data_IF_484513731226
#
_entry.id   IF_484513731226
#
_cell.length_a   1.000
_cell.length_b   1.000
_cell.length_c   1.000
_cell.angle_alpha   90.00
_cell.angle_beta   90.00
_cell.angle_gamma   90.00
#
_symmetry.space_group_name_H-M   'P 1'
#
loop_
_entity.id
_entity.type
_entity.pdbx_description
1 polymer ?
#
# COMPACT_ATOMS: atom_id res chain seq x y z
N UNK A 1 26.88 66.20 32.06
CA UNK A 1 26.59 64.43 31.15
C UNK A 1 25.49 64.48 30.95
N UNK A 2 25.07 64.77 29.29
CA UNK A 2 23.61 64.27 29.01
C UNK A 2 23.07 62.78 29.43
N UNK A 3 21.71 62.63 29.26
CA UNK A 3 21.07 61.30 29.87
C UNK A 3 21.21 60.45 28.65
N UNK A 4 21.66 59.22 28.71
CA UNK A 4 21.53 58.20 27.33
C UNK A 4 20.30 58.11 27.08
N UNK A 5 20.38 57.82 25.40
CA UNK A 5 19.10 57.65 24.52
C UNK A 5 18.41 56.52 24.98
N UNK A 6 17.02 56.57 24.90
CA UNK A 6 16.30 55.47 25.61
C UNK A 6 16.64 54.13 24.39
N UNK A 7 16.75 52.78 24.83
CA UNK A 7 16.79 51.79 23.74
C UNK A 7 15.49 51.16 23.20
N UNK A 8 15.62 51.36 21.64
CA UNK A 8 15.10 50.91 21.31
C UNK A 8 14.27 49.38 21.75
N UNK A 9 13.24 49.50 21.77
CA UNK A 9 12.36 47.99 22.08
C UNK A 9 12.45 46.79 20.70
N UNK A 10 13.22 46.11 20.73
CA UNK A 10 13.28 44.87 19.25
C UNK A 10 11.70 44.07 19.63
N UNK A 11 10.99 44.03 18.33
CA UNK A 11 9.86 43.67 18.41
C UNK A 11 9.86 41.96 18.53
N UNK A 12 8.58 41.39 19.37
CA UNK A 12 8.84 40.31 19.78
C UNK A 12 9.15 39.32 18.36
N UNK A 13 9.77 38.63 18.19
CA UNK A 13 10.03 37.02 17.12
C UNK A 13 8.95 36.54 16.99
N UNK A 14 8.22 36.50 15.84
CA UNK A 14 7.78 35.55 15.53
C UNK A 14 7.44 34.22 15.75
N UNK A 15 6.60 33.36 16.23
CA UNK A 15 6.22 32.48 17.09
C UNK A 15 6.95 30.93 15.79
N UNK A 16 7.73 30.30 16.19
CA UNK A 16 8.51 29.03 15.69
C UNK A 16 7.72 28.13 15.02
N UNK A 17 7.59 27.88 13.27
CA UNK A 17 6.48 26.60 13.21
C UNK A 17 5.95 25.43 14.02
N UNK A 18 5.59 25.20 14.26
CA UNK A 18 4.77 24.19 15.39
C UNK A 18 5.51 22.89 14.80
N UNK A 19 5.92 22.09 15.60
CA UNK A 19 6.99 20.97 15.04
C UNK A 19 5.69 19.81 14.99
N UNK A 20 5.57 19.28 13.71
CA UNK A 20 4.33 18.21 13.74
C UNK A 20 4.34 17.20 14.94
N UNK A 21 2.80 17.75 15.35
CA UNK A 21 2.67 16.83 17.02
C UNK A 21 3.11 15.22 16.63
N UNK A 22 3.87 14.39 17.82
CA UNK A 22 3.73 13.38 17.45
C UNK A 22 2.21 12.30 18.11
N UNK A 23 2.33 11.49 17.09
CA UNK A 23 0.76 10.98 17.75
C UNK A 23 0.71 10.72 19.15
N UNK A 24 -0.40 10.75 19.64
CA UNK A 24 -0.55 10.73 20.99
C UNK A 24 -0.38 9.08 21.63
N UNK A 25 0.79 9.02 22.68
CA UNK A 25 0.67 7.51 23.10
C UNK A 25 -1.41 7.08 23.72
N UNK A 26 -1.41 6.04 23.14
CA UNK A 26 -2.69 5.78 23.54
C UNK A 26 -4.08 5.52 22.54
N UNK A 27 -3.76 5.59 21.15
CA UNK A 27 -4.40 4.85 20.00
C UNK A 27 -4.62 3.69 19.98
N UNK A 28 -5.41 2.79 20.47
CA UNK A 28 -5.07 0.93 20.36
C UNK A 28 -5.16 1.02 18.90
N UNK A 29 -3.95 0.26 18.37
CA UNK A 29 -4.07 -0.23 17.39
C UNK A 29 -4.95 -0.87 16.51
N UNK A 30 -5.77 -0.02 15.06
CA UNK A 30 -6.42 -0.64 14.15
C UNK A 30 -6.60 -1.44 13.93
N UNK A 31 -7.69 -2.78 14.60
CA UNK A 31 -7.96 -4.51 14.36
C UNK A 31 -8.66 -3.97 13.52
N UNK A 32 -9.51 -5.62 12.88
CA UNK A 32 -10.36 -6.02 12.52
C UNK A 32 -11.65 -6.42 13.44
N UNK A 33 -11.91 -6.35 14.75
CA UNK A 33 -12.79 -6.61 15.85
C UNK A 33 -13.80 -5.82 15.41
N UNK A 34 -13.54 -4.86 14.88
CA UNK A 34 -15.04 -3.82 14.42
C UNK A 34 -15.58 -3.43 13.05
N UNK A 35 -15.42 -5.24 12.44
CA UNK A 35 -15.56 -5.21 11.17
C UNK A 35 -14.64 -4.65 10.12
N UNK A 36 -14.82 -4.26 8.60
CA UNK A 36 -14.36 -3.84 7.61
C UNK A 36 -13.38 -2.30 7.66
N UNK A 37 -12.36 -2.24 7.54
CA UNK A 37 -11.25 -0.59 7.82
C UNK A 37 -10.96 -0.52 6.56
N UNK A 38 -11.82 1.02 6.47
CA UNK A 38 -11.35 1.75 5.71
C UNK A 38 -10.05 2.87 6.17
N UNK A 39 -8.82 2.28 4.98
CA UNK A 39 -7.93 3.35 5.32
C UNK A 39 -7.50 4.44 4.38
N UNK A 40 -6.97 5.60 5.12
CA UNK A 40 -6.14 6.60 4.53
C UNK A 40 -4.96 6.28 3.99
N UNK A 41 -4.48 6.87 3.17
CA UNK A 41 -2.74 7.07 3.12
C UNK A 41 -1.68 7.29 4.36
N UNK A 42 -1.39 6.23 4.39
CA UNK A 42 -0.09 5.54 5.71
C UNK A 42 -1.00 5.27 6.98
N UNK A 43 -2.11 5.23 7.10
CA UNK A 43 -2.57 4.35 7.96
C UNK A 43 -2.60 2.80 7.92
N UNK A 44 -2.41 2.16 9.01
CA UNK A 44 -2.10 0.91 9.31
C UNK A 44 -2.98 0.10 9.92
N UNK A 45 -3.39 -0.87 9.74
CA UNK A 45 -3.92 -1.85 10.30
C UNK A 45 -3.66 -3.16 10.95
N UNK A 46 -3.64 -4.01 11.98
CA UNK A 46 -3.62 -5.20 12.32
C UNK A 46 -4.28 -5.91 11.74
N UNK A 47 -4.20 -7.24 11.14
CA UNK A 47 -5.01 -7.87 10.53
C UNK A 47 -4.92 -9.36 11.71
N UNK A 48 -5.20 -8.44 12.67
CA UNK A 48 -6.06 -9.61 14.27
C UNK A 48 -7.79 -9.17 13.67
N UNK A 49 -8.22 -9.99 14.36
CA UNK A 49 -9.84 -10.17 14.47
C UNK A 49 -10.04 -11.35 15.65
N UNK A 50 -10.51 -11.06 16.60
CA UNK A 50 -10.63 -11.22 18.31
C UNK A 50 -9.77 -11.65 18.93
N UNK A 51 -8.60 -10.97 18.71
CA UNK A 51 -7.49 -11.04 19.41
C UNK A 51 -6.45 -12.62 19.01
N UNK A 52 -7.10 -12.86 17.51
CA UNK A 52 -6.07 -13.80 17.20
C UNK A 52 -5.49 -13.20 15.57
N UNK A 53 -4.39 -13.38 16.05
CA UNK A 53 -3.98 -13.38 14.08
C UNK A 53 -4.57 -13.77 12.71
N UNK A 54 -4.83 -13.31 11.76
CA UNK A 54 -5.46 -13.65 10.89
C UNK A 54 -4.22 -14.63 9.50
N UNK A 55 -4.14 -15.72 9.79
CA UNK A 55 -2.84 -16.87 9.41
C UNK A 55 -3.86 -17.60 8.29
N UNK A 56 -4.90 -17.06 7.88
CA UNK A 56 -5.24 -17.55 6.61
C UNK A 56 -5.21 -17.22 5.26
N UNK A 57 -6.01 -17.77 4.30
CA UNK A 57 -5.59 -17.13 2.74
C UNK A 57 -6.29 -16.18 3.17
N UNK A 58 -5.87 -14.67 2.13
CA UNK A 58 -6.29 -13.53 2.17
C UNK A 58 -5.94 -13.46 0.00
N UNK A 59 -6.87 -12.15 -0.59
CA UNK A 59 -6.92 -11.90 -1.46
C UNK A 59 -6.72 -10.30 -1.73
N UNK A 60 -5.74 -9.88 -2.24
CA UNK A 60 -5.67 -8.60 -2.46
C UNK A 60 -6.11 -8.35 -3.98
N UNK A 61 -7.45 -7.59 -3.94
CA UNK A 61 -8.15 -7.32 -4.80
C UNK A 61 -7.67 -5.75 -5.30
N UNK A 62 -7.35 -5.43 -6.79
CA UNK A 62 -7.11 -4.25 -7.23
C UNK A 62 -7.82 -3.76 -8.34
N UNK A 63 -8.20 -2.19 -8.35
CA UNK A 63 -9.13 -2.26 -9.02
C UNK A 63 -9.07 -0.76 -9.67
N UNK A 64 -9.18 -0.80 -10.99
CA UNK A 64 -9.13 0.98 -11.57
C UNK A 64 -10.50 1.32 -12.35
N UNK A 65 -10.65 2.43 -12.42
CA UNK A 65 -11.44 3.09 -13.90
C UNK A 65 -10.54 3.85 -14.88
N UNK A 66 -10.73 3.85 -16.32
CA UNK A 66 -10.23 5.18 -17.06
C UNK A 66 -10.39 6.18 -16.63
N UNK A 67 -9.92 7.69 -16.84
CA UNK A 67 -10.56 8.97 -16.67
C UNK A 67 -11.32 9.22 -18.28
N UNK A 68 -11.37 8.84 -18.76
CA UNK A 68 -11.31 9.15 -20.39
C UNK A 68 -12.13 7.98 -20.80
N UNK A 69 -13.77 7.82 -21.55
CA UNK A 69 -14.78 6.53 -21.84
C UNK A 69 -13.48 6.40 -23.14
N UNK A 70 -13.67 5.04 -23.63
CA UNK A 70 -12.98 4.45 -24.56
C UNK A 70 -11.69 4.47 -24.64
N UNK A 71 -10.96 4.36 -24.04
CA UNK A 71 -9.62 4.76 -23.57
C UNK A 71 -9.27 3.69 -22.31
N UNK A 72 -8.64 2.55 -22.99
CA UNK A 72 -8.18 1.09 -22.27
C UNK A 72 -7.06 1.58 -21.59
N UNK A 73 -7.14 1.25 -20.58
CA UNK A 73 -5.64 1.44 -19.25
C UNK A 73 -5.45 -0.10 -18.93
N UNK A 74 -4.25 -0.65 -19.99
CA UNK A 74 -3.57 -1.35 -19.26
C UNK A 74 -2.71 -0.97 -18.39
N UNK A 75 -3.32 -1.83 -16.99
CA UNK A 75 -2.34 -1.79 -15.52
C UNK A 75 -2.14 -3.06 -14.87
N UNK A 76 -1.19 -3.23 -14.74
CA UNK A 76 -0.51 -4.79 -14.16
C UNK A 76 -0.02 -4.71 -12.30
N UNK A 77 -1.29 -5.24 -12.03
CA UNK A 77 -1.09 -5.82 -10.46
C UNK A 77 0.52 -6.51 -10.04
N UNK A 78 1.33 -6.70 -8.67
CA UNK A 78 2.39 -7.34 -8.59
C UNK A 78 2.02 -7.19 -7.21
N UNK A 79 2.64 -8.00 -6.89
CA UNK A 79 3.24 -8.43 -5.05
C UNK A 79 4.89 -8.52 -5.14
N UNK A 80 6.04 -8.06 -4.52
CA UNK A 80 6.81 -8.12 -4.26
C UNK A 80 7.45 -8.68 -2.97
N UNK A 81 7.88 -9.82 -2.39
CA UNK A 81 8.39 -10.23 -1.60
C UNK A 81 9.58 -9.83 -0.73
N UNK A 82 9.99 -9.42 0.58
CA UNK A 82 10.78 -9.01 1.19
C UNK A 82 11.51 -9.96 2.32
N UNK A 83 12.68 -10.14 2.78
CA UNK A 83 13.61 -10.65 3.80
C UNK A 83 13.26 -9.45 5.06
N UNK A 84 14.08 -9.96 6.04
CA UNK A 84 14.43 -8.97 6.98
C UNK A 84 14.85 -7.58 7.31
N UNK A 85 15.59 -7.94 6.39
CA UNK A 85 16.80 -6.88 5.56
C UNK A 85 16.29 -5.77 4.79
N UNK A 86 14.51 -6.24 4.33
CA UNK A 86 14.47 -5.10 3.23
C UNK A 86 15.26 -6.12 1.43
N UNK A 87 15.77 -7.08 1.72
CA UNK A 87 16.52 -7.83 0.54
C UNK A 87 15.27 -8.80 -0.27
N UNK A 88 15.31 -8.97 -1.60
CA UNK A 88 14.06 -8.91 -2.36
C UNK A 88 14.24 -10.59 -2.30
N UNK A 89 13.32 -11.13 -2.25
CA UNK A 89 13.12 -12.80 -2.10
C UNK A 89 12.60 -13.23 -3.28
N UNK A 90 11.30 -12.58 -4.15
CA UNK A 90 10.53 -12.74 -4.82
C UNK A 90 9.60 -12.11 -5.81
N UNK A 91 9.27 -12.25 -7.08
CA UNK A 91 8.25 -11.36 -7.63
C UNK A 91 7.25 -11.91 -7.86
N UNK A 92 5.23 -11.65 -7.47
CA UNK A 92 4.62 -12.30 -8.40
C UNK A 92 4.06 -11.26 -8.98
N UNK A 93 3.65 -11.76 -10.47
CA UNK A 93 2.97 -10.42 -11.47
C UNK A 93 2.67 -11.32 -12.39
N UNK A 94 1.98 -11.16 -13.93
CA UNK A 94 1.67 -11.80 -14.79
C UNK A 94 2.54 -12.43 -15.70
N UNK A 95 3.67 -12.37 -15.55
CA UNK A 95 4.63 -13.00 -15.85
C UNK A 95 5.39 -14.37 -15.00
N UNK A 96 4.52 -14.16 -14.20
CA UNK A 96 5.26 -14.83 -12.86
C UNK A 96 3.94 -15.18 -11.90
N UNK A 97 2.79 -16.21 -12.12
CA UNK A 97 1.51 -16.09 -11.63
C UNK A 97 1.71 -16.97 -10.07
N UNK A 98 2.92 -17.52 -9.94
CA UNK A 98 3.08 -18.00 -8.75
C UNK A 98 4.29 -18.10 -8.08
N UNK A 99 4.98 -17.96 -6.90
CA UNK A 99 5.76 -17.50 -6.41
C UNK A 99 5.95 -18.95 -4.47
N UNK A 100 7.04 -18.33 -4.06
CA UNK A 100 6.96 -19.59 -3.04
C UNK A 100 5.96 -20.73 -2.66
N UNK A 101 6.28 -21.51 -3.78
CA UNK A 101 5.74 -23.01 -3.68
C UNK A 101 3.94 -22.89 -3.61
N UNK A 102 3.40 -21.67 -4.36
CA UNK A 102 2.49 -21.42 -4.51
C UNK A 102 1.61 -20.80 -3.35
N UNK A 103 2.32 -20.22 -2.29
CA UNK A 103 1.26 -19.32 -1.01
C UNK A 103 1.41 -17.96 -1.14
N UNK A 104 1.76 -17.38 -2.78
CA UNK A 104 1.38 -16.34 -3.07
C UNK A 104 0.88 -16.50 -5.08
N UNK A 105 -0.30 -16.06 -5.24
CA UNK A 105 -0.60 -16.33 -6.55
C UNK A 105 -1.51 -15.17 -7.80
N UNK A 106 -1.09 -15.02 -8.69
CA UNK A 106 -1.83 -13.81 -9.46
C UNK A 106 -2.94 -14.66 -9.92
N UNK A 107 -4.03 -14.29 -10.36
CA UNK A 107 -5.15 -14.33 -10.83
C UNK A 107 -5.61 -14.57 -12.32
N UNK A 108 -3.98 -13.81 -13.28
CA UNK A 108 -4.00 -13.31 -14.46
C UNK A 108 -3.86 -11.80 -14.61
N UNK A 109 -4.11 -11.87 -16.28
CA UNK A 109 -3.74 -10.32 -16.42
C UNK A 109 -4.97 -9.65 -16.90
N UNK A 110 -5.58 -8.49 -16.74
CA UNK A 110 -7.22 -8.36 -17.44
C UNK A 110 -6.03 -7.07 -17.82
N UNK A 111 -6.61 -6.61 -19.47
CA UNK A 111 -6.09 -6.08 -20.33
C UNK A 111 -6.40 -4.45 -20.29
N UNK A 112 -7.74 -4.71 -20.29
CA UNK A 112 -8.32 -3.58 -20.34
C UNK A 112 -9.28 -2.58 -19.20
N UNK A 113 -9.21 -3.09 -18.32
CA UNK A 113 -9.70 -2.85 -16.80
C UNK A 113 -11.10 -2.44 -17.11
N UNK A 114 -12.06 -2.92 -18.03
CA UNK A 114 -13.44 -3.02 -18.16
C UNK A 114 -14.03 -4.23 -16.74
N UNK A 115 -15.20 -3.77 -16.62
CA UNK A 115 -16.04 -4.95 -15.52
C UNK A 115 -16.14 -4.03 -13.89
N UNK A 116 -17.66 -4.63 -13.70
CA UNK A 116 -17.23 -4.18 -12.28
C UNK A 116 -17.11 -5.10 -11.24
N UNK A 117 -16.02 -4.56 -10.39
CA UNK A 117 -15.11 -5.48 -9.55
C UNK A 117 -13.81 -5.09 -9.40
N UNK A 118 -12.70 -6.32 -9.32
CA UNK A 118 -11.53 -6.16 -8.74
C UNK A 118 -10.98 -6.33 -10.38
N UNK A 119 -10.41 -5.64 -10.82
CA UNK A 119 -9.58 -6.15 -12.61
C UNK A 119 -8.53 -7.09 -12.20
N UNK A 120 -7.83 -7.16 -11.02
CA UNK A 120 -6.21 -8.64 -10.69
C UNK A 120 -6.31 -8.51 -9.45
N UNK A 121 -6.30 -9.84 -9.18
CA UNK A 121 -6.39 -10.18 -8.06
C UNK A 121 -5.03 -11.63 -7.61
N UNK A 122 -4.90 -10.93 -6.44
CA UNK A 122 -3.44 -11.54 -5.96
C UNK A 122 -3.87 -12.33 -4.74
N UNK A 123 -3.71 -13.57 -4.50
CA UNK A 123 -4.10 -14.73 -3.67
C UNK A 123 -2.82 -14.84 -2.89
N UNK A 124 -3.02 -14.71 -1.40
CA UNK A 124 -1.72 -14.85 -0.69
C UNK A 124 -2.04 -15.66 0.83
N UNK A 125 -1.52 -16.62 0.82
CA UNK A 125 -1.89 -17.37 1.97
C UNK A 125 -0.99 -17.56 3.22
N UNK A 126 -0.99 -16.16 3.73
CA UNK A 126 -0.54 -15.81 5.05
C UNK A 126 0.27 -16.93 5.61
N UNK A 127 -0.28 -17.96 6.24
CA UNK A 127 0.11 -19.41 7.20
C UNK A 127 0.94 -20.30 6.34
N UNK A 128 1.01 -20.31 4.84
CA UNK A 128 2.07 -20.91 4.33
C UNK A 128 3.30 -20.19 3.99
N UNK A 129 3.18 -18.57 4.26
CA UNK A 129 4.50 -17.44 3.68
C UNK A 129 5.70 -18.34 4.66
N UNK A 130 6.91 -18.71 4.02
CA UNK A 130 7.73 -19.02 4.67
C UNK A 130 8.17 -18.01 5.52
N UNK A 131 8.94 -18.05 6.83
CA UNK A 131 9.02 -17.32 8.02
C UNK A 131 10.08 -15.99 7.55
N UNK A 132 11.35 -16.41 6.79
CA UNK A 132 12.17 -15.86 6.47
C UNK A 132 10.98 -14.18 5.32
N UNK A 133 9.89 -14.42 4.76
CA UNK A 133 9.07 -13.42 4.76
C UNK A 133 8.73 -12.46 5.15
N UNK A 134 8.85 -11.03 5.50
CA UNK A 134 8.70 -10.15 6.60
C UNK A 134 7.75 -9.28 6.04
N UNK A 135 7.95 -8.86 4.52
CA UNK A 135 7.65 -7.98 3.86
C UNK A 135 7.06 -8.02 2.50
N UNK A 136 5.83 -7.94 2.16
CA UNK A 136 5.08 -7.60 1.11
C UNK A 136 4.59 -6.56 0.58
N UNK A 137 5.21 -5.98 -0.74
CA UNK A 137 4.51 -4.68 -1.23
C UNK A 137 3.64 -4.78 -2.53
N UNK A 138 2.44 -4.26 -2.33
CA UNK A 138 1.62 -4.60 -3.80
C UNK A 138 1.69 -3.56 -4.29
N UNK A 139 2.10 -3.53 -5.40
CA UNK A 139 2.10 -2.50 -6.90
C UNK A 139 1.57 -2.48 -8.00
N UNK A 140 1.38 -1.40 -8.48
CA UNK A 140 0.28 -1.49 -10.00
C UNK A 140 1.34 -0.46 -10.80
N UNK A 141 1.75 -0.98 -12.28
CA UNK A 141 1.95 -0.54 -13.09
C UNK A 141 1.58 -0.69 -14.26
N UNK A 142 1.54 1.00 -15.43
CA UNK A 142 1.41 0.76 -16.34
C UNK A 142 2.89 0.55 -17.69
N UNK A 143 2.60 -0.38 -18.47
CA UNK A 143 3.51 -1.17 -18.97
C UNK A 143 3.91 -0.49 -20.42
N UNK A 144 2.23 -0.20 -20.47
CA UNK A 144 2.19 0.47 -22.05
C UNK A 144 2.76 2.35 -21.88
N UNK A 145 2.70 2.64 -20.51
CA UNK A 145 3.22 3.97 -20.28
C UNK A 145 2.07 4.98 -20.23
N UNK A 146 0.77 5.02 -19.82
CA UNK A 146 -0.21 5.69 -19.34
C UNK A 146 0.10 6.06 -18.19
N UNK A 147 -0.29 7.61 -17.86
CA UNK A 147 -0.04 7.95 -16.43
C UNK A 147 -1.35 7.58 -15.27
N UNK A 148 -1.29 7.56 -14.17
CA UNK A 148 -2.24 7.31 -12.97
C UNK A 148 -3.24 8.90 -12.96
N UNK A 149 -2.73 9.84 -14.09
CA UNK A 149 -3.53 11.11 -13.91
C UNK A 149 -4.51 10.79 -15.28
N UNK A 150 -4.32 9.47 -15.86
CA UNK A 150 -5.62 9.17 -16.53
C UNK A 150 -6.55 8.36 -16.04
N UNK A 151 -6.25 7.71 -15.14
CA UNK A 151 -6.98 6.54 -14.43
C UNK A 151 -8.12 7.43 -13.33
N UNK A 152 -9.50 6.99 -13.52
CA UNK A 152 -9.95 8.13 -12.11
C UNK A 152 -10.52 7.57 -11.36
N UNK A 153 -10.18 6.00 -11.05
CA UNK A 153 -10.10 5.39 -9.77
C UNK A 153 -9.66 4.81 -9.83
N UNK A 154 -8.76 4.24 -8.49
CA UNK A 154 -7.63 3.29 -8.46
C UNK A 154 -7.62 2.86 -6.61
N UNK A 155 -8.26 1.48 -6.43
CA UNK A 155 -8.12 1.26 -5.28
C UNK A 155 -7.45 -0.29 -5.17
N UNK A 156 -7.09 -0.95 -3.90
CA UNK A 156 -6.75 -2.39 -3.11
C UNK A 156 -7.79 -2.14 -2.40
N UNK A 157 -8.15 -3.58 -1.86
CA UNK A 157 -9.10 -4.31 -0.87
C UNK A 157 -8.17 -5.71 -0.26
N UNK A 158 -8.21 -5.66 0.73
CA UNK A 158 -8.16 -7.17 1.18
C UNK A 158 -9.26 -8.04 1.17
N UNK A 159 -9.29 -9.19 1.27
CA UNK A 159 -10.83 -9.75 1.14
C UNK A 159 -10.38 -11.36 2.14
N UNK A 160 -11.30 -11.44 2.95
CA UNK A 160 -10.66 -12.77 3.56
C UNK A 160 -11.24 -13.94 2.61
N UNK A 161 -10.23 -15.00 2.15
CA UNK A 161 -10.47 -15.73 0.93
C UNK A 161 -11.24 -17.00 1.41
N UNK A 162 -11.73 -16.71 2.50
CA UNK A 162 -12.65 -18.00 3.20
C UNK A 162 -13.74 -18.15 2.99
N UNK A 163 -14.26 -16.43 3.81
CA UNK A 163 -15.54 -16.03 3.59
C UNK A 163 -16.06 -15.18 2.66
N UNK A 164 -15.03 -14.06 1.74
CA UNK A 164 -14.97 -13.50 0.82
C UNK A 164 -15.45 -12.04 1.27
N UNK A 165 -15.77 -11.97 2.82
CA UNK A 165 -15.78 -10.69 3.51
C UNK A 165 -14.84 -9.98 3.40
N UNK A 166 -14.68 -8.42 2.92
CA UNK A 166 -13.55 -7.52 3.09
C UNK A 166 -13.58 -7.05 3.79
N UNK A 167 -12.28 -7.54 4.58
CA UNK A 167 -11.70 -7.05 5.85
C UNK A 167 -11.47 -5.60 5.77
N UNK A 168 -10.65 -4.99 4.46
CA UNK A 168 -9.53 -3.91 4.61
C UNK A 168 -9.81 -3.10 3.34
N UNK A 169 -10.38 -1.56 2.89
CA UNK A 169 -10.07 -0.77 2.01
C UNK A 169 -9.52 -0.01 1.37
N UNK A 170 -8.64 0.56 0.58
CA UNK A 170 -7.90 1.99 0.52
C UNK A 170 -8.41 2.10 -0.77
N UNK A 171 -8.57 3.48 -1.14
CA UNK A 171 -8.86 3.68 -2.29
C UNK A 171 -7.81 5.25 -2.38
N UNK A 172 -7.28 4.65 -3.65
CA UNK A 172 -6.42 6.22 -4.30
C UNK A 172 -6.71 7.55 -4.15
N UNK A 173 -6.47 8.28 -3.66
CA UNK A 173 -7.73 9.75 -3.70
C UNK A 173 -6.72 10.69 -4.35
N UNK A 174 -5.25 9.97 -4.34
CA UNK A 174 -4.29 11.39 -5.51
C UNK A 174 -4.07 10.28 -6.69
N UNK A 175 -4.06 11.21 -7.56
CA UNK A 175 -3.22 10.77 -9.31
C UNK A 175 -1.99 11.69 -9.74
N UNK A 176 -0.91 11.15 -9.49
CA UNK A 176 0.65 11.52 -10.17
C UNK A 176 0.52 11.06 -11.53
N UNK A 177 1.35 12.74 -12.63
CA UNK A 177 2.19 11.82 -13.62
C UNK A 177 2.90 10.27 -13.70
N UNK A 178 2.45 9.97 -13.10
CA UNK A 178 3.97 8.64 -12.72
C UNK A 178 2.98 7.31 -13.58
N UNK A 179 3.98 6.32 -13.82
CA UNK A 179 3.75 4.96 -14.20
C UNK A 179 3.96 3.82 -13.30
N UNK A 180 4.21 4.23 -12.22
CA UNK A 180 3.63 2.92 -10.86
C UNK A 180 3.36 4.07 -9.48
N UNK A 181 2.85 3.06 -9.19
CA UNK A 181 2.27 3.04 -7.46
C UNK A 181 2.38 1.99 -6.81
N UNK A 182 3.21 2.43 -5.33
CA UNK A 182 2.95 1.29 -4.11
C UNK A 182 1.52 1.38 -3.46
N UNK A 183 0.47 0.46 -3.86
CA UNK A 183 -0.89 0.29 -3.03
C UNK A 183 -0.40 0.52 -1.72
N UNK A 184 -0.27 -0.98 -1.31
CA UNK A 184 0.04 -1.49 0.14
C UNK A 184 1.01 -2.14 0.40
N UNK A 185 1.50 -1.86 1.57
CA UNK A 185 2.11 -3.32 2.36
C UNK A 185 1.95 -4.16 2.98
N UNK A 186 1.81 -5.38 3.68
CA UNK A 186 1.75 -6.08 4.33
C UNK A 186 3.43 -6.45 5.26
N UNK A 187 3.41 -6.15 6.70
CA UNK A 187 4.36 -6.56 7.19
C UNK A 187 4.58 -7.45 8.32
N UNK A 188 5.06 -8.60 8.85
CA UNK A 188 4.91 -9.46 9.41
C UNK A 188 5.62 -9.04 11.03
N UNK A 189 4.67 -8.79 11.95
CA UNK A 189 5.22 -8.32 12.93
C UNK A 189 5.63 -9.35 13.85
N UNK A 190 6.57 -8.74 14.94
CA UNK A 190 7.56 -10.00 15.57
C UNK A 190 6.61 -11.00 16.18
N UNK A 191 5.60 -10.46 16.72
CA UNK A 191 4.48 -11.69 17.18
C UNK A 191 3.71 -12.79 16.64
N UNK A 192 4.20 -12.27 15.52
CA UNK A 192 3.50 -13.11 14.28
C UNK A 192 2.45 -12.80 13.18
N UNK A 193 1.91 -11.86 13.59
CA UNK A 193 0.64 -11.41 12.92
C UNK A 193 1.47 -10.30 11.68
N UNK A 194 -0.18 -9.89 11.02
CA UNK A 194 0.70 -9.25 10.11
C UNK A 194 -0.43 -7.62 9.77
N UNK A 195 0.89 -6.62 9.47
CA UNK A 195 0.00 -5.57 10.10
C UNK A 195 0.11 -4.73 7.94
N UNK A 196 -1.12 -4.24 7.69
CA UNK A 196 -1.22 -3.57 6.24
C UNK A 196 -1.25 -1.75 6.54
N UNK A 197 -0.52 -1.74 5.89
CA UNK A 197 -0.46 -0.15 5.51
C UNK A 197 -0.42 0.44 4.00
N UNK A 198 -1.89 1.13 4.35
CA UNK A 198 -2.38 2.07 2.89
C UNK A 198 -1.05 2.77 2.41
N UNK A 199 -0.61 2.58 1.30
CA UNK A 199 0.98 3.61 0.86
C UNK A 199 0.33 4.83 -0.75
N UNK A 200 -0.02 4.54 -1.43
CA UNK A 200 -0.31 5.43 -2.55
C UNK A 200 0.77 6.48 -2.53
N UNK A 201 1.94 5.73 -2.79
CA UNK A 201 3.38 6.20 -3.25
C UNK A 201 3.78 6.32 -4.63
N UNK A 202 3.46 7.27 -5.56
CA UNK A 202 4.05 7.08 -6.94
C UNK A 202 6.01 6.68 -7.35
N UNK A 203 5.90 5.73 -7.86
CA UNK A 203 7.09 5.72 -8.86
C UNK A 203 7.08 6.10 -10.14
N UNK A 204 8.28 6.54 -10.79
CA UNK A 204 8.49 6.39 -12.38
C UNK A 204 8.76 4.96 -12.75
N UNK A 205 8.23 3.93 -12.43
CA UNK A 205 7.97 2.71 -13.55
C UNK A 205 7.25 2.19 -13.77
N UNK A 206 7.76 1.32 -14.93
CA UNK A 206 6.76 0.79 -15.96
C UNK A 206 6.55 -0.76 -15.59
N UNK A 207 7.47 -1.58 -14.96
CA UNK A 207 7.71 -2.93 -14.56
C UNK A 207 7.71 -3.03 -12.68
N UNK A 208 7.45 -4.41 -12.67
CA UNK A 208 7.57 -4.67 -11.36
C UNK A 208 9.22 -4.73 -11.02
N UNK A 209 9.67 -4.89 -11.92
CA UNK A 209 11.32 -4.82 -11.65
C UNK A 209 12.10 -3.82 -10.97
N UNK A 210 11.56 -2.67 -11.35
CA UNK A 210 11.83 -1.28 -11.67
C UNK A 210 11.09 -0.78 -10.23
N UNK A 211 10.09 -1.59 -9.31
CA UNK A 211 9.31 -1.12 -8.04
C UNK A 211 10.36 -1.62 -7.08
N UNK A 212 10.89 -3.01 -7.46
CA UNK A 212 11.83 -3.45 -6.53
C UNK A 212 12.57 -2.73 -5.78
N UNK A 213 13.54 -1.52 -5.67
CA UNK A 213 14.52 -0.92 -5.17
C UNK A 213 13.61 0.06 -3.85
N UNK A 214 12.42 0.56 -5.19
CA UNK A 214 11.60 1.74 -4.19
C UNK A 214 10.46 1.11 -3.10
N UNK A 215 10.43 -0.01 -3.10
CA UNK A 215 9.43 -0.91 -2.35
C UNK A 215 9.99 -1.42 -1.20
N UNK A 216 11.40 -2.30 -1.53
CA UNK A 216 12.26 -2.04 -0.37
C UNK A 216 12.40 -0.70 0.44
N UNK A 217 12.94 0.11 0.51
CA UNK A 217 12.76 1.29 0.92
C UNK A 217 11.80 1.96 1.68
N UNK A 218 10.85 1.49 1.68
CA UNK A 218 9.07 1.65 2.01
C UNK A 218 8.89 0.91 2.98
N UNK A 219 9.86 -0.48 3.63
CA UNK A 219 9.09 -1.55 4.42
C UNK A 219 9.50 -0.59 5.70
#
# INVERSE_FOLDING_TARGET
QPPPPPMAQQPPAPPAPAAPAAPAPGAGKINLDKGRVSLQKNQTVSLVKGGRPLLSQVKMGLGWEPAFRGKDIDLDASVIAYGPQRNHIDSCYFGKLKILKGAIKHSGDNLTGEGGGDDEVIVVDLGALPQEVTGLVFTVNSFSGQKFTEVAKAYCRLIDGATGEELVRFDLTNAEAQTGVMMAKLVRQFTGEWDMTAMGDFVKSRTVRGMVKPAAQAL
#
